data_IF_950992503933
#
_entry.id   IF_950992503933
#
_cell.length_a   1.000
_cell.length_b   1.000
_cell.length_c   1.000
_cell.angle_alpha   90.00
_cell.angle_beta   90.00
_cell.angle_gamma   90.00
#
_symmetry.space_group_name_H-M   'P 1'
#
loop_
_entity.id
_entity.type
_entity.pdbx_description
1 polymer ?
#
# COMPACT_ATOMS: atom_id res chain seq x y z
N UNK A 1 13.72 7.11 11.61
CA UNK A 1 12.34 5.82 11.77
C UNK A 1 12.39 5.86 12.64
N UNK A 2 13.05 5.65 13.65
CA UNK A 2 12.92 5.19 15.67
C UNK A 2 11.59 6.53 16.19
N UNK A 3 11.66 7.71 15.95
CA UNK A 3 10.32 8.14 16.05
C UNK A 3 8.96 7.73 15.92
N UNK A 4 8.90 7.34 14.40
CA UNK A 4 7.72 6.05 13.83
C UNK A 4 7.46 4.88 14.76
N UNK A 5 9.02 4.50 14.50
CA UNK A 5 8.77 2.97 15.51
C UNK A 5 8.06 2.87 16.94
N UNK A 6 8.55 4.10 17.58
CA UNK A 6 8.56 4.12 18.83
C UNK A 6 7.05 4.51 19.36
N UNK A 7 6.75 5.63 18.22
CA UNK A 7 5.00 5.67 17.98
C UNK A 7 4.01 4.69 17.93
N UNK A 8 4.39 3.77 17.06
CA UNK A 8 3.58 2.54 16.96
C UNK A 8 3.53 1.33 18.15
N UNK A 9 5.28 1.56 18.74
CA UNK A 9 5.17 0.88 20.34
C UNK A 9 4.68 0.98 21.09
N UNK A 10 3.86 2.43 21.07
CA UNK A 10 3.24 2.78 22.32
C UNK A 10 1.91 2.53 22.68
N UNK A 11 1.55 1.75 21.58
CA UNK A 11 -0.14 1.41 21.64
C UNK A 11 0.32 0.16 22.24
N UNK A 12 0.85 -1.17 22.66
CA UNK A 12 0.92 -2.43 22.18
C UNK A 12 1.29 -2.88 23.83
N UNK A 13 1.06 -2.31 24.94
CA UNK A 13 0.44 -2.86 26.20
C UNK A 13 -0.49 -3.65 26.22
N UNK A 14 -0.19 -4.97 26.93
CA UNK A 14 -1.22 -5.78 26.58
C UNK A 14 -2.33 -5.74 27.91
N UNK A 15 -3.18 -5.95 27.42
CA UNK A 15 -4.67 -5.50 29.02
C UNK A 15 -3.87 -6.56 29.70
N UNK A 16 -4.17 -6.05 31.03
CA UNK A 16 -3.34 -6.92 32.48
C UNK A 16 -2.68 -6.64 32.93
N UNK A 17 -1.32 -6.37 31.79
CA UNK A 17 0.15 -6.66 31.72
C UNK A 17 0.35 -4.80 31.16
N UNK A 18 0.59 -3.79 32.13
CA UNK A 18 1.54 -2.98 32.09
C UNK A 18 2.74 -3.22 32.53
N UNK A 19 3.29 -2.76 31.33
CA UNK A 19 4.71 -3.47 31.09
C UNK A 19 5.60 -4.02 30.34
N UNK A 20 5.02 -4.64 30.10
CA UNK A 20 5.16 -6.23 28.92
C UNK A 20 4.82 -5.32 27.73
N UNK A 21 5.76 -5.09 26.71
CA UNK A 21 5.00 -4.56 25.45
C UNK A 21 4.97 -5.55 24.49
N UNK A 22 5.60 -6.75 24.24
CA UNK A 22 5.32 -7.39 23.58
C UNK A 22 4.72 -9.02 23.77
N UNK A 23 4.41 -9.72 23.20
CA UNK A 23 3.47 -11.13 23.45
C UNK A 23 4.22 -12.01 23.66
N UNK A 24 4.01 -13.19 24.55
CA UNK A 24 5.42 -13.93 24.70
C UNK A 24 4.94 -14.80 23.61
N UNK A 25 5.98 -16.25 23.04
CA UNK A 25 5.96 -16.94 22.36
C UNK A 25 4.27 -18.23 22.77
N UNK A 26 4.54 -18.40 24.11
CA UNK A 26 2.87 -19.11 24.28
C UNK A 26 1.74 -18.59 23.61
N UNK A 27 1.76 -17.08 23.72
CA UNK A 27 0.76 -16.20 23.96
C UNK A 27 0.38 -16.20 21.84
N UNK A 28 1.31 -15.99 21.61
CA UNK A 28 1.07 -15.89 20.01
C UNK A 28 0.60 -17.24 19.34
N UNK A 29 1.44 -18.20 19.82
CA UNK A 29 1.03 -19.79 19.41
C UNK A 29 -0.54 -20.00 19.92
N UNK A 30 -0.73 -19.74 21.03
CA UNK A 30 -2.26 -19.58 21.34
C UNK A 30 -3.00 -18.90 20.70
N UNK A 31 -3.11 -17.82 20.40
CA UNK A 31 -3.91 -16.93 19.73
C UNK A 31 -3.76 -17.29 18.09
N UNK A 32 -2.60 -17.88 17.65
CA UNK A 32 -2.61 -18.38 15.92
C UNK A 32 -3.03 -19.74 16.21
N UNK A 33 -3.54 -20.87 17.49
CA UNK A 33 -4.31 -21.71 17.41
C UNK A 33 -5.75 -21.23 17.59
N UNK A 34 -6.16 -20.17 18.51
CA UNK A 34 -7.42 -19.90 18.37
C UNK A 34 -8.23 -19.45 17.22
N UNK A 35 -7.52 -19.14 16.48
CA UNK A 35 -8.23 -18.19 14.94
C UNK A 35 -8.29 -19.14 14.23
N UNK A 36 -8.20 -20.62 14.89
CA UNK A 36 -8.16 -22.05 13.68
C UNK A 36 -9.43 -22.67 14.59
N UNK A 37 -10.74 -22.10 13.76
CA UNK A 37 -12.51 -22.25 14.10
C UNK A 37 -12.94 -21.20 15.08
N UNK A 38 -13.50 -20.09 14.59
CA UNK A 38 -15.28 -19.80 15.19
C UNK A 38 -15.75 -20.40 14.69
N UNK A 39 -17.04 -20.94 14.49
CA UNK A 39 -18.04 -21.81 14.34
C UNK A 39 -18.83 -20.48 13.53
N UNK A 40 -19.35 -20.34 12.58
CA UNK A 40 -20.11 -19.53 12.11
C UNK A 40 -20.53 -18.45 11.91
N UNK A 41 -19.06 -17.80 11.60
CA UNK A 41 -18.76 -16.43 10.78
C UNK A 41 -17.82 -17.49 9.64
N UNK A 42 -18.15 -16.02 8.83
CA UNK A 42 -17.35 -16.64 7.02
C UNK A 42 -16.11 -16.42 7.11
N UNK A 43 -15.36 -16.87 6.75
CA UNK A 43 -13.90 -17.30 7.31
C UNK A 43 -13.05 -16.59 6.82
N UNK A 44 -12.85 -15.86 8.19
CA UNK A 44 -11.99 -15.20 8.75
C UNK A 44 -9.99 -15.63 8.03
N UNK A 45 -9.98 -16.97 8.32
CA UNK A 45 -9.13 -17.55 7.92
C UNK A 45 -8.88 -17.28 5.97
N UNK A 46 -9.71 -17.29 5.84
CA UNK A 46 -9.42 -17.04 4.03
C UNK A 46 -9.14 -15.47 3.89
N UNK A 47 -9.42 -14.45 4.68
CA UNK A 47 -8.90 -13.05 4.49
C UNK A 47 -8.21 -12.41 5.18
N UNK A 48 -8.02 -13.12 6.23
CA UNK A 48 -6.59 -12.88 7.19
C UNK A 48 -5.38 -13.82 7.08
N UNK A 49 -4.24 -13.79 6.71
CA UNK A 49 -3.36 -14.68 6.55
C UNK A 49 -2.09 -14.49 7.69
N UNK A 50 -2.34 -15.09 9.29
CA UNK A 50 -1.18 -14.88 10.03
C UNK A 50 0.15 -16.10 9.76
N UNK A 51 1.17 -15.48 10.14
CA UNK A 51 2.42 -16.18 10.38
C UNK A 51 2.88 -15.83 11.75
N UNK A 52 3.31 -16.88 12.65
CA UNK A 52 4.11 -16.83 13.57
C UNK A 52 5.71 -16.96 13.24
N UNK A 53 6.44 -15.64 13.69
CA UNK A 53 7.90 -15.92 13.04
C UNK A 53 8.66 -16.13 14.63
N UNK A 54 9.74 -16.81 14.61
CA UNK A 54 10.56 -16.09 15.55
C UNK A 54 11.73 -15.94 14.71
N UNK A 55 12.36 -15.05 15.42
CA UNK A 55 13.95 -14.30 14.71
C UNK A 55 15.50 -15.52 16.22
N UNK A 56 16.16 -16.55 15.34
CA UNK A 56 17.09 -16.84 16.49
C UNK A 56 17.79 -16.34 16.27
N UNK A 57 19.10 -16.33 16.99
CA UNK A 57 20.89 -15.44 16.71
C UNK A 57 21.29 -16.01 15.62
N UNK A 58 20.75 -16.62 15.28
CA UNK A 58 21.59 -17.52 13.18
C UNK A 58 20.91 -17.08 12.26
N UNK A 59 19.55 -15.70 12.73
CA UNK A 59 18.70 -15.30 11.84
C UNK A 59 17.81 -16.58 11.71
N UNK A 60 17.78 -17.42 11.88
CA UNK A 60 17.13 -18.50 11.12
C UNK A 60 15.33 -18.20 11.59
N UNK A 61 14.64 -18.05 10.77
CA UNK A 61 13.08 -18.00 10.55
C UNK A 61 12.41 -19.40 10.89
N UNK A 62 12.11 -19.85 12.05
CA UNK A 62 11.92 -21.00 12.19
C UNK A 62 10.45 -21.51 11.67
N UNK A 63 9.66 -20.84 11.84
CA UNK A 63 8.02 -21.26 11.70
C UNK A 63 7.50 -20.27 10.99
N UNK A 64 6.54 -20.68 9.45
CA UNK A 64 5.79 -19.90 9.27
C UNK A 64 4.63 -21.26 9.05
N UNK A 65 3.72 -21.09 9.65
CA UNK A 65 2.62 -22.11 9.66
C UNK A 65 1.75 -22.72 8.63
N UNK A 66 2.16 -22.87 7.66
CA UNK A 66 2.13 -23.15 6.39
C UNK A 66 1.32 -24.95 6.17
N UNK A 67 0.99 -25.45 7.56
CA UNK A 67 1.46 -26.86 7.62
C UNK A 67 -0.08 -27.70 7.09
N UNK A 68 -1.14 -26.76 6.40
CA UNK A 68 -1.43 -28.05 5.17
C UNK A 68 -0.95 -28.48 4.21
N UNK A 69 -0.95 -29.29 3.56
CA UNK A 69 -0.59 -30.30 2.69
C UNK A 69 -0.69 -29.12 1.27
N UNK A 70 -0.43 -28.91 0.66
CA UNK A 70 -0.92 -27.83 -0.77
C UNK A 70 -0.15 -26.52 -0.92
N UNK A 71 1.11 -25.92 -0.37
CA UNK A 71 2.41 -24.96 -0.44
C UNK A 71 2.57 -24.80 -1.77
N UNK A 72 1.45 -23.85 -2.36
CA UNK A 72 1.35 -23.14 -3.80
C UNK A 72 2.52 -21.67 -3.93
N UNK A 73 3.45 -21.92 -4.29
CA UNK A 73 4.30 -20.30 -3.72
C UNK A 73 3.42 -19.09 -4.20
N UNK A 74 3.08 -19.08 -5.25
CA UNK A 74 2.21 -17.76 -5.77
C UNK A 74 1.30 -17.66 -5.04
N UNK A 75 0.54 -18.50 -3.88
CA UNK A 75 0.06 -17.54 -2.46
C UNK A 75 0.62 -17.32 -1.98
N UNK A 76 1.32 -17.60 -1.55
CA UNK A 76 2.59 -17.10 -0.05
C UNK A 76 3.57 -16.19 -0.40
N UNK A 77 3.48 -15.12 -1.65
CA UNK A 77 4.94 -14.14 -2.49
C UNK A 77 4.54 -13.54 -1.02
N UNK A 78 3.92 -13.27 -0.87
CA UNK A 78 4.21 -11.66 0.45
C UNK A 78 4.58 -12.27 1.09
N UNK A 79 4.38 -13.56 2.19
CA UNK A 79 5.44 -14.00 3.18
C UNK A 79 6.59 -14.85 2.70
N UNK A 80 6.74 -15.17 1.64
CA UNK A 80 7.91 -15.93 1.03
C UNK A 80 9.02 -14.55 1.04
N UNK A 81 8.29 -13.25 0.39
CA UNK A 81 9.29 -12.04 0.16
C UNK A 81 9.66 -11.53 1.37
N UNK A 82 8.59 -11.35 2.41
CA UNK A 82 9.17 -11.20 4.46
C UNK A 82 9.95 -12.12 4.55
N UNK A 83 9.68 -13.20 4.59
CA UNK A 83 10.90 -14.55 5.20
C UNK A 83 12.67 -13.82 4.27
N UNK A 84 12.32 -14.25 3.25
CA UNK A 84 13.92 -13.88 1.81
C UNK A 84 14.30 -12.87 2.93
N UNK A 85 13.84 -11.50 3.26
CA UNK A 85 14.07 -9.71 3.61
C UNK A 85 14.64 -10.40 5.25
N UNK A 86 14.39 -11.33 6.21
CA UNK A 86 14.75 -11.68 7.22
C UNK A 86 16.14 -12.19 7.22
N UNK A 87 16.02 -13.26 6.50
CA UNK A 87 17.27 -14.17 5.85
C UNK A 87 18.59 -13.19 5.41
N UNK A 88 18.15 -12.17 4.87
CA UNK A 88 19.40 -11.40 4.28
C UNK A 88 20.05 -10.25 5.48
N UNK A 89 18.88 -9.76 6.21
CA UNK A 89 19.15 -9.33 7.19
C UNK A 89 19.96 -10.10 8.07
N UNK A 90 19.61 -11.34 8.44
CA UNK A 90 20.20 -12.05 9.37
C UNK A 90 21.54 -12.26 9.25
N UNK A 91 22.09 -12.71 7.76
CA UNK A 91 23.13 -13.34 7.03
C UNK A 91 24.03 -12.34 7.58
N UNK A 92 23.64 -10.88 7.39
CA UNK A 92 24.51 -9.25 7.49
C UNK A 92 24.59 -9.25 8.81
N UNK A 93 24.07 -9.87 10.01
CA UNK A 93 24.33 -9.24 11.03
C UNK A 93 23.49 -8.22 11.91
N UNK A 94 22.64 -7.98 11.09
CA UNK A 94 21.80 -6.58 11.05
C UNK A 94 20.22 -6.92 11.58
N UNK A 95 20.01 -7.74 12.21
CA UNK A 95 18.86 -8.82 13.18
C UNK A 95 19.52 -8.96 14.46
N UNK A 96 18.78 -8.67 15.83
CA UNK A 96 18.98 -8.97 17.12
C UNK A 96 19.47 -10.48 17.49
N UNK A 97 20.27 -10.59 18.27
CA UNK A 97 20.54 -11.82 18.73
C UNK A 97 19.56 -11.81 20.29
N UNK A 98 18.56 -12.22 19.62
CA UNK A 98 17.56 -12.31 20.64
C UNK A 98 16.04 -12.96 20.17
N UNK A 99 15.24 -14.23 20.90
CA UNK A 99 14.07 -14.67 20.24
C UNK A 99 13.49 -13.91 20.87
N UNK A 100 12.21 -13.51 19.55
CA UNK A 100 11.26 -12.66 19.26
C UNK A 100 10.15 -13.82 18.63
N UNK A 101 8.62 -13.64 19.23
CA UNK A 101 8.08 -13.86 18.52
C UNK A 101 6.87 -13.68 17.85
N UNK A 102 6.50 -13.27 16.82
CA UNK A 102 5.34 -12.01 16.46
C UNK A 102 4.69 -12.81 15.53
N UNK A 103 3.73 -11.71 15.34
CA UNK A 103 2.29 -12.36 14.31
C UNK A 103 2.42 -11.53 13.20
N UNK A 104 2.71 -11.51 11.92
CA UNK A 104 2.35 -11.09 10.77
C UNK A 104 1.41 -11.20 10.23
N UNK A 105 0.62 -10.19 9.57
CA UNK A 105 -0.81 -10.05 8.80
C UNK A 105 -0.09 -10.11 7.28
N UNK A 106 -0.94 -10.64 6.82
CA UNK A 106 -0.83 -10.60 4.76
C UNK A 106 -2.07 -9.58 4.49
N UNK A 107 -3.30 -9.33 5.41
CA UNK A 107 -4.42 -8.68 4.87
C UNK A 107 -3.82 -7.48 4.33
N UNK A 108 -4.89 -7.17 3.16
CA UNK A 108 -4.57 -5.92 2.86
C UNK A 108 -4.36 -4.54 3.43
N UNK A 109 -5.47 -4.85 4.20
CA UNK A 109 -6.01 -3.60 5.46
C UNK A 109 -5.89 -3.93 6.86
N UNK A 110 -5.61 -3.86 8.10
CA UNK A 110 -5.89 -4.35 9.03
C UNK A 110 -7.01 -2.68 9.79
N UNK A 111 -8.13 -3.42 10.06
CA UNK A 111 -9.04 -1.93 10.51
C UNK A 111 -9.40 -2.16 11.28
N UNK A 112 -8.96 -3.49 12.74
CA UNK A 112 -9.76 -3.53 13.75
C UNK A 112 -8.38 -3.89 14.81
N UNK A 113 -8.36 -3.83 16.41
CA UNK A 113 -7.34 -4.06 16.56
C UNK A 113 -7.77 -5.65 17.05
N UNK A 114 -6.63 -6.40 16.68
CA UNK A 114 -6.57 -7.70 17.08
C UNK A 114 -6.25 -7.98 18.73
N UNK A 115 -6.29 -9.39 19.03
CA UNK A 115 -6.49 -9.61 20.46
C UNK A 115 -4.48 -9.46 21.23
N UNK A 116 -3.66 -9.69 20.05
CA UNK A 116 -2.37 -9.35 19.97
C UNK A 116 -1.89 -8.26 18.95
N UNK A 117 -0.75 -7.59 19.35
CA UNK A 117 -0.07 -6.78 18.69
C UNK A 117 0.31 -7.31 17.16
N UNK A 118 0.37 -6.97 15.91
CA UNK A 118 0.51 -7.87 14.73
C UNK A 118 1.01 -6.64 13.85
N UNK A 119 2.05 -7.40 13.34
CA UNK A 119 2.82 -6.50 12.16
C UNK A 119 1.82 -6.63 11.21
N UNK A 120 1.91 -5.61 10.10
CA UNK A 120 1.23 -5.32 8.87
C UNK A 120 1.83 -4.17 8.13
N UNK A 121 2.04 -4.29 7.01
CA UNK A 121 2.51 -3.12 5.85
C UNK A 121 1.52 -2.18 6.01
N UNK A 122 -0.08 -2.35 6.44
CA UNK A 122 -0.98 -1.51 6.31
C UNK A 122 -1.49 -1.71 7.04
N UNK A 123 -2.15 -0.50 7.75
CA UNK A 123 -3.61 -0.75 8.65
C UNK A 123 -4.62 0.57 8.71
N UNK A 124 -5.55 0.50 9.10
CA UNK A 124 -6.43 1.82 8.72
C UNK A 124 -6.04 2.74 10.14
N UNK A 125 -6.74 3.79 9.67
CA UNK A 125 -6.65 5.04 10.43
C UNK A 125 -6.55 5.00 12.74
N UNK A 126 -7.61 4.14 12.83
CA UNK A 126 -8.35 4.03 13.45
C UNK A 126 -7.65 2.35 14.03
N UNK A 127 -7.14 1.49 14.13
CA UNK A 127 -6.66 0.93 14.27
C UNK A 127 -4.52 1.32 15.20
N UNK A 128 -4.86 0.70 16.21
CA UNK A 128 -3.69 1.42 17.27
C UNK A 128 -2.29 -0.33 17.52
N UNK A 129 -3.07 -1.22 17.64
CA UNK A 129 -2.49 -2.66 18.38
C UNK A 129 -1.87 -3.24 17.03
N UNK A 130 -1.38 -2.27 15.77
CA UNK A 130 -0.36 -3.00 14.99
C UNK A 130 1.39 -2.18 14.72
N UNK A 131 2.22 -2.66 14.24
CA UNK A 131 3.37 -2.11 13.70
C UNK A 131 3.36 -2.15 12.44
N UNK A 132 3.87 -0.98 12.06
CA UNK A 132 3.50 -0.76 10.18
C UNK A 132 4.74 -1.02 10.44
N UNK A 133 5.24 -2.66 9.10
CA UNK A 133 6.30 -2.51 8.37
C UNK A 133 6.38 -2.78 6.93
N UNK A 134 7.60 -2.43 6.21
CA UNK A 134 7.30 -1.93 4.50
C UNK A 134 6.53 -3.07 4.11
N UNK A 135 6.05 -2.68 2.95
CA UNK A 135 4.94 -3.61 1.57
C UNK A 135 6.15 -4.40 1.42
N UNK A 136 5.77 -5.88 1.00
CA UNK A 136 6.52 -6.81 0.80
C UNK A 136 7.19 -6.44 -0.76
N UNK A 137 6.76 -5.82 -2.05
CA UNK A 137 7.01 -5.56 -3.27
C UNK A 137 8.45 -4.31 -2.85
N UNK A 138 8.43 -3.90 -1.60
CA UNK A 138 9.34 -2.92 -1.31
C UNK A 138 10.51 -3.69 -1.22
N UNK A 139 10.29 -4.76 0.20
CA UNK A 139 11.29 -6.12 0.38
C UNK A 139 11.70 -6.72 -0.64
N UNK A 140 11.30 -6.97 -1.61
CA UNK A 140 11.84 -7.54 -2.60
C UNK A 140 12.70 -6.67 -3.78
N UNK A 141 14.00 -7.38 -3.06
CA UNK A 141 15.36 -6.22 -4.25
C UNK A 141 15.42 -6.43 -5.66
N UNK A 142 13.96 -7.51 -6.12
CA UNK A 142 14.03 -7.29 -7.53
C UNK A 142 13.47 -6.62 -7.99
N UNK A 143 11.83 -6.16 -7.34
CA UNK A 143 11.26 -5.45 -8.17
C UNK A 143 11.17 -3.92 -7.91
N UNK A 144 12.03 -3.83 -6.00
CA UNK A 144 12.06 -2.55 -5.59
C UNK A 144 13.14 -1.74 -6.89
N UNK A 145 14.74 -2.11 -6.75
CA UNK A 145 15.68 -1.49 -7.39
C UNK A 145 14.94 -1.88 -9.21
N UNK A 146 14.66 -2.20 -9.60
CA UNK A 146 14.30 -2.40 -11.03
C UNK A 146 12.77 -0.94 -11.20
N UNK A 147 12.25 -0.98 -10.21
CA UNK A 147 10.96 0.56 -10.52
C UNK A 147 11.95 1.59 -9.80
N UNK A 148 12.84 1.68 -9.12
CA UNK A 148 13.88 2.66 -8.62
C UNK A 148 14.47 3.68 -9.96
N UNK A 149 15.40 1.71 -10.60
CA UNK A 149 15.90 2.24 -11.92
C UNK A 149 15.13 2.76 -13.10
N UNK A 150 13.97 2.21 -13.46
CA UNK A 150 12.88 2.82 -14.18
C UNK A 150 12.59 4.11 -14.12
N UNK A 151 12.31 4.70 -12.56
CA UNK A 151 12.16 6.39 -12.26
C UNK A 151 13.56 6.78 -12.24
N UNK A 152 14.76 6.62 -11.80
CA UNK A 152 15.75 7.54 -12.12
C UNK A 152 16.07 7.36 -13.80
N UNK A 153 15.82 6.48 -14.27
CA UNK A 153 16.22 6.82 -15.89
C UNK A 153 14.77 7.30 -16.30
N UNK A 154 13.67 7.91 -16.07
CA UNK A 154 13.07 8.04 -16.37
C UNK A 154 12.59 9.83 -16.19
N UNK A 155 13.27 9.85 -15.21
CA UNK A 155 13.65 11.30 -14.42
C UNK A 155 14.94 12.35 -14.99
N UNK A 156 16.41 11.33 -15.60
CA UNK A 156 17.33 11.78 -15.44
C UNK A 156 17.27 12.65 -17.47
N UNK A 157 16.26 11.74 -18.32
CA UNK A 157 16.01 11.88 -19.33
C UNK A 157 14.57 12.75 -19.36
N UNK A 158 13.52 12.88 -18.15
CA UNK A 158 12.99 14.39 -18.26
C UNK A 158 12.88 14.70 -16.91
N UNK A 159 13.51 15.72 -16.72
CA UNK A 159 13.29 16.72 -15.84
C UNK A 159 11.85 16.96 -15.63
N UNK A 160 11.32 17.76 -14.73
CA UNK A 160 10.28 18.41 -14.37
C UNK A 160 9.73 19.26 -15.53
N UNK A 161 11.03 20.07 -15.96
CA UNK A 161 10.51 21.21 -17.36
C UNK A 161 9.76 20.19 -18.02
N UNK A 162 10.53 19.03 -18.67
CA UNK A 162 10.25 18.65 -19.75
C UNK A 162 8.66 17.27 -19.47
N UNK A 163 8.19 17.67 -18.46
CA UNK A 163 7.02 16.48 -18.15
C UNK A 163 6.24 17.15 -18.77
N UNK A 164 5.16 16.40 -19.53
CA UNK A 164 3.75 16.58 -19.72
C UNK A 164 2.71 16.81 -19.55
N UNK A 165 1.93 17.14 -19.75
CA UNK A 165 0.21 17.33 -19.62
C UNK A 165 0.27 18.17 -18.15
N UNK A 166 -0.93 19.22 -18.15
CA UNK A 166 -1.68 19.59 -17.21
C UNK A 166 -2.81 19.31 -16.32
N UNK A 167 -3.17 17.84 -16.79
CA UNK A 167 -4.03 17.24 -16.20
C UNK A 167 -3.60 16.36 -14.94
N UNK A 168 -4.34 16.37 -14.01
CA UNK A 168 -3.93 14.91 -13.22
C UNK A 168 -4.50 13.59 -13.93
N UNK A 169 -3.39 12.46 -14.22
CA UNK A 169 -3.28 11.82 -14.78
C UNK A 169 -3.09 10.11 -13.97
N UNK A 170 -4.24 9.52 -14.56
CA UNK A 170 -4.37 8.23 -13.41
C UNK A 170 -4.51 7.11 -14.63
N UNK A 171 -4.03 5.70 -14.78
CA UNK A 171 -4.25 5.05 -15.19
C UNK A 171 -3.92 3.35 -14.74
N UNK A 172 -5.35 3.07 -13.95
CA UNK A 172 -4.96 1.85 -13.43
C UNK A 172 -6.50 0.85 -13.65
N UNK A 173 -6.31 -0.25 -12.76
CA UNK A 173 -6.86 -1.51 -12.83
C UNK A 173 -8.28 -1.27 -11.92
N UNK A 174 -9.60 -1.65 -11.65
CA UNK A 174 -10.84 -2.00 -11.21
C UNK A 174 -10.45 -2.19 -10.02
N UNK A 175 -9.11 -2.49 -8.82
CA UNK A 175 -9.05 -2.58 -7.68
C UNK A 175 -9.65 -1.71 -6.68
N UNK A 176 -10.41 -2.44 -5.70
CA UNK A 176 -11.45 -1.67 -5.07
C UNK A 176 -12.73 -1.86 -4.69
N UNK A 177 -12.90 -2.31 -6.36
CA UNK A 177 -14.49 -2.29 -6.53
C UNK A 177 -14.91 -3.52 -6.42
N UNK A 178 -16.33 -3.92 -5.68
CA UNK A 178 -16.91 -5.14 -5.05
C UNK A 178 -16.64 -6.11 -6.79
N UNK A 179 -16.75 -6.93 -6.49
CA UNK A 179 -17.03 -8.18 -7.51
C UNK A 179 -17.05 -9.72 -7.04
N UNK A 180 -18.11 -10.41 -6.73
CA UNK A 180 -18.36 -10.69 -6.00
C UNK A 180 -17.91 -11.05 -4.53
N UNK A 181 -17.51 -10.29 -4.16
CA UNK A 181 -17.13 -10.29 -2.63
C UNK A 181 -17.49 -8.80 -2.03
N UNK A 182 -18.64 -8.26 -2.22
CA UNK A 182 -19.36 -7.53 -1.40
C UNK A 182 -19.97 -7.76 -0.42
N UNK A 183 -19.07 -6.97 0.73
CA UNK A 183 -19.61 -6.65 2.33
C UNK A 183 -20.58 -5.14 2.37
N UNK A 184 -21.51 -5.53 2.53
CA UNK A 184 -22.48 -4.21 2.94
C UNK A 184 -21.64 -3.28 4.04
N UNK A 185 -20.62 -3.92 4.90
CA UNK A 185 -20.47 -3.03 5.86
C UNK A 185 -19.16 -2.42 5.21
N UNK A 186 -18.76 -2.34 4.24
CA UNK A 186 -17.20 -2.08 3.75
C UNK A 186 -17.78 -1.14 2.63
N UNK A 187 -18.58 -1.71 2.31
CA UNK A 187 -18.99 -0.71 0.88
C UNK A 187 -20.77 -0.26 1.06
N UNK A 188 -20.89 0.83 0.58
CA UNK A 188 -22.07 1.58 0.26
C UNK A 188 -23.13 1.35 -0.76
N UNK A 189 -22.62 0.74 -2.01
CA UNK A 189 -23.30 -0.27 -2.68
C UNK A 189 -22.77 -1.25 -3.39
N UNK A 190 -23.36 -2.72 -3.30
CA UNK A 190 -22.73 -3.53 -3.76
C UNK A 190 -22.57 -3.83 -5.66
N UNK A 191 -23.49 -3.09 -6.24
CA UNK A 191 -23.65 -3.17 -7.67
C UNK A 191 -22.78 -1.99 -8.27
N UNK A 192 -22.67 -2.52 -9.74
CA UNK A 192 -21.56 -1.75 -10.37
C UNK A 192 -22.89 -0.92 -11.39
N UNK A 193 -23.22 -0.18 -11.57
CA UNK A 193 -24.35 0.80 -13.04
C UNK A 193 -23.78 1.92 -13.43
N UNK A 194 -24.54 2.56 -14.32
CA UNK A 194 -24.47 3.88 -14.07
C UNK A 194 -24.84 4.79 -13.04
N UNK A 195 -25.75 4.27 -12.16
CA UNK A 195 -26.22 5.05 -11.07
C UNK A 195 -25.21 5.14 -9.77
N UNK A 196 -24.21 3.93 -9.99
CA UNK A 196 -23.71 3.61 -8.63
C UNK A 196 -22.33 3.72 -8.99
N UNK A 197 -21.97 3.52 -10.26
CA UNK A 197 -20.71 3.94 -10.65
C UNK A 197 -19.41 4.94 -9.96
N UNK A 198 -20.21 6.29 -9.96
CA UNK A 198 -19.76 7.24 -9.54
C UNK A 198 -19.45 7.23 -7.52
N UNK A 199 -19.81 6.03 -7.41
CA UNK A 199 -19.63 5.91 -5.24
C UNK A 199 -18.22 5.34 -5.14
N UNK A 200 -17.84 4.57 -6.60
CA UNK A 200 -16.25 4.14 -6.30
C UNK A 200 -15.27 4.75 -6.94
N UNK A 201 -14.12 5.13 -5.88
CA UNK A 201 -13.01 6.40 -6.12
C UNK A 201 -12.79 6.48 -7.79
N UNK A 202 -12.20 5.18 -8.24
CA UNK A 202 -11.50 4.90 -8.93
C UNK A 202 -12.38 4.61 -10.36
N UNK A 203 -13.91 4.53 -10.58
CA UNK A 203 -14.66 4.92 -11.60
C UNK A 203 -15.01 6.44 -11.90
N UNK A 204 -15.28 6.60 -10.52
CA UNK A 204 -15.62 8.03 -10.52
C UNK A 204 -14.57 8.94 -11.38
N UNK A 205 -13.21 8.85 -10.76
CA UNK A 205 -12.49 9.72 -11.26
C UNK A 205 -12.33 9.45 -12.74
N UNK A 206 -12.51 8.13 -13.39
CA UNK A 206 -12.52 7.60 -15.01
C UNK A 206 -13.36 8.31 -15.22
N UNK A 207 -14.93 8.47 -15.35
CA UNK A 207 -15.95 9.55 -15.43
C UNK A 207 -15.23 11.04 -15.28
N UNK A 208 -14.76 11.55 -14.31
CA UNK A 208 -14.61 12.92 -14.12
C UNK A 208 -13.20 13.03 -15.66
N UNK A 209 -12.77 12.15 -15.87
CA UNK A 209 -12.25 12.47 -17.70
C UNK A 209 -13.00 12.97 -18.55
N UNK A 210 -13.81 12.24 -18.61
CA UNK A 210 -14.86 13.08 -19.87
C UNK A 210 -15.81 14.24 -19.28
N UNK A 211 -15.91 14.98 -18.06
CA UNK A 211 -16.44 15.80 -18.18
C UNK A 211 -15.75 16.67 -17.37
N UNK A 212 -14.72 16.41 -17.23
CA UNK A 212 -13.27 18.17 -16.86
C UNK A 212 -12.36 17.41 -17.56
N UNK A 213 -12.14 17.30 -19.42
CA UNK A 213 -11.03 16.76 -19.78
C UNK A 213 -9.72 17.58 -19.66
N UNK A 214 -9.75 18.70 -19.46
CA UNK A 214 -9.06 19.88 -19.74
C UNK A 214 -8.47 19.67 -17.96
N UNK A 215 -8.74 18.99 -17.07
CA UNK A 215 -8.25 18.82 -15.65
C UNK A 215 -7.79 17.61 -15.46
N UNK A 216 -8.58 16.67 -15.39
CA UNK A 216 -8.15 14.74 -16.10
C UNK A 216 -8.11 14.20 -16.75
N UNK A 217 -6.94 13.38 -16.76
CA UNK A 217 -6.72 12.39 -17.74
C UNK A 217 -6.92 11.24 -17.13
N UNK A 218 -8.06 10.10 -17.04
CA UNK A 218 -7.71 9.47 -16.47
C UNK A 218 -8.64 8.20 -17.04
N UNK A 219 -8.57 6.87 -17.18
CA UNK A 219 -9.14 5.71 -17.29
C UNK A 219 -9.19 4.85 -17.05
N UNK A 220 -9.78 3.63 -16.26
CA UNK A 220 -9.27 2.39 -16.18
C UNK A 220 -8.31 1.50 -17.47
N UNK A 221 -7.11 1.17 -17.20
CA UNK A 221 -6.22 0.55 -18.10
C UNK A 221 -5.95 -0.78 -18.31
N UNK A 222 -6.84 -1.68 -17.42
CA UNK A 222 -7.21 -2.93 -17.16
C UNK A 222 -8.42 -3.27 -16.36
N UNK A 223 -8.97 -4.65 -16.26
CA UNK A 223 -9.76 -5.30 -15.31
C UNK A 223 -9.51 -6.43 -14.60
N UNK A 224 -9.94 -6.59 -13.46
CA UNK A 224 -9.14 -7.45 -12.93
C UNK A 224 -10.35 -9.07 -13.18
N UNK A 225 -8.91 -10.17 -13.42
CA UNK A 225 -10.24 -11.13 -13.56
C UNK A 225 -11.50 -11.60 -12.82
N UNK A 226 -11.84 -10.99 -11.65
CA UNK A 226 -12.90 -11.28 -11.12
C UNK A 226 -13.84 -10.66 -11.10
N UNK A 227 -13.57 -9.58 -11.94
CA UNK A 227 -14.38 -8.53 -12.41
C UNK A 227 -15.27 -9.04 -13.74
N UNK A 228 -13.93 -9.23 -14.59
CA UNK A 228 -14.63 -9.70 -16.14
C UNK A 228 -15.49 -10.84 -16.05
N UNK A 229 -14.66 -11.78 -14.88
CA UNK A 229 -16.05 -12.94 -14.78
C UNK A 229 -17.40 -12.71 -14.88
N UNK A 230 -17.26 -11.62 -13.77
CA UNK A 230 -19.06 -11.08 -14.25
C UNK A 230 -19.46 -9.97 -15.32
N UNK A 231 -18.40 -9.39 -16.21
CA UNK A 231 -19.13 -8.71 -17.08
C UNK A 231 -19.07 -7.46 -16.95
N UNK A 232 -18.30 -6.65 -15.75
CA UNK A 232 -18.01 -5.33 -15.53
C UNK A 232 -17.14 -4.65 -16.62
N UNK A 233 -16.51 -5.14 -17.25
CA UNK A 233 -15.88 -4.61 -18.38
C UNK A 233 -16.71 -4.25 -18.99
N UNK A 234 -18.02 -4.92 -19.76
CA UNK A 234 -19.72 -4.52 -20.23
C UNK A 234 -19.63 -2.92 -19.92
N UNK A 235 -19.99 -3.15 -18.88
CA UNK A 235 -20.19 -1.75 -17.80
C UNK A 235 -19.47 -0.84 -18.17
N UNK A 236 -18.02 -1.08 -17.63
CA UNK A 236 -17.01 0.25 -17.64
C UNK A 236 -16.93 0.28 -19.38
N UNK A 237 -17.34 -0.34 -20.21
CA UNK A 237 -17.13 0.19 -21.45
C UNK A 237 -17.98 1.11 -21.54
N UNK A 238 -19.49 0.57 -21.41
CA UNK A 238 -20.77 1.63 -21.88
C UNK A 238 -20.61 2.96 -20.92
N UNK A 239 -19.92 3.05 -20.16
CA UNK A 239 -19.98 4.19 -18.90
C UNK A 239 -18.59 5.03 -19.70
N UNK A 240 -17.93 4.78 -20.90
CA UNK A 240 -16.69 5.30 -21.36
C UNK A 240 -15.52 5.31 -20.03
N UNK A 241 -15.23 4.37 -19.20
CA UNK A 241 -14.57 4.66 -18.46
C UNK A 241 -13.14 3.67 -18.74
N UNK A 242 -12.69 3.03 -20.26
CA UNK A 242 -11.52 2.45 -19.96
C UNK A 242 -11.02 3.13 -21.35
N UNK A 243 -9.67 2.78 -20.90
CA UNK A 243 -8.73 3.23 -21.92
C UNK A 243 -8.67 2.76 -23.14
N UNK A 244 -8.94 3.02 -24.22
CA UNK A 244 -8.49 2.13 -25.63
C UNK A 244 -7.25 2.43 -26.23
N UNK A 245 -6.47 1.37 -26.71
CA UNK A 245 -6.88 -0.06 -26.01
C UNK A 245 -6.56 -0.22 -24.76
N UNK A 246 -7.07 -1.26 -24.03
CA UNK A 246 -7.47 -1.87 -22.45
C UNK A 246 -6.38 -2.58 -22.33
N UNK A 247 -5.16 -2.09 -22.37
CA UNK A 247 -3.64 -2.12 -21.87
C UNK A 247 -3.15 -1.30 -20.63
N UNK A 248 -2.15 -2.12 -19.87
CA UNK A 248 -1.62 -1.42 -18.72
C UNK A 248 -0.14 -0.52 -18.91
N UNK A 249 0.09 0.50 -18.74
CA UNK A 249 0.57 1.88 -19.41
C UNK A 249 2.07 1.28 -18.03
N UNK A 250 3.19 1.29 -19.30
CA UNK A 250 4.12 1.11 -17.95
C UNK A 250 4.87 2.30 -16.84
N UNK A 251 5.00 1.85 -16.06
CA UNK A 251 5.98 3.02 -15.02
C UNK A 251 6.37 4.46 -15.96
N UNK A 252 7.55 4.29 -16.85
CA UNK A 252 7.60 5.27 -17.78
C UNK A 252 6.96 5.85 -18.38
N UNK A 253 5.85 5.39 -19.19
CA UNK A 253 4.74 5.64 -19.32
C UNK A 253 3.98 6.88 -18.64
N UNK A 254 3.76 6.51 -17.66
CA UNK A 254 2.91 7.46 -16.67
C UNK A 254 3.58 8.18 -15.83
N UNK A 255 5.51 8.14 -15.64
CA UNK A 255 6.15 9.08 -15.43
C UNK A 255 6.30 10.39 -16.49
N UNK A 256 5.98 10.17 -17.27
CA UNK A 256 6.53 11.32 -18.46
C UNK A 256 5.49 12.82 -17.77
N UNK A 257 4.26 12.28 -16.94
CA UNK A 257 3.40 12.97 -16.55
C UNK A 257 3.44 14.11 -15.32
N UNK A 258 3.29 15.13 -15.56
CA UNK A 258 3.70 16.42 -14.56
C UNK A 258 2.95 15.90 -13.20
N UNK A 259 1.56 15.66 -13.21
CA UNK A 259 0.76 15.77 -12.19
C UNK A 259 0.48 14.02 -11.98
N UNK A 260 0.46 13.02 -10.96
CA UNK A 260 0.41 11.66 -10.91
C UNK A 260 -0.76 11.76 -9.84
N UNK A 261 -2.18 11.56 -10.36
CA UNK A 261 -2.98 10.99 -8.87
C UNK A 261 -2.89 9.97 -8.34
N UNK A 262 -2.72 9.60 -7.34
CA UNK A 262 -2.42 8.24 -6.54
C UNK A 262 -3.99 7.87 -5.89
N UNK A 263 -4.56 6.84 -5.99
CA UNK A 263 -5.81 6.34 -5.62
C UNK A 263 -5.99 4.97 -5.34
N UNK A 264 -6.21 4.49 -3.92
CA UNK A 264 -6.19 3.75 -3.08
C UNK A 264 -7.15 2.43 -4.07
N UNK A 265 -6.37 0.91 -3.85
CA UNK A 265 -7.89 0.08 -4.68
C UNK A 265 -8.12 -0.72 -3.00
N UNK A 266 -8.04 -1.84 -2.98
CA UNK A 266 -7.91 -2.80 -1.64
C UNK A 266 -7.18 -1.98 -0.60
N UNK A 267 -6.31 -2.16 -1.06
CA UNK A 267 -5.27 -1.51 -0.17
C UNK A 267 -4.50 -0.42 -0.85
N UNK A 268 -3.67 0.47 -0.07
CA UNK A 268 -3.06 1.48 -0.11
C UNK A 268 -1.99 1.03 -1.95
N UNK A 269 -2.08 2.11 -2.91
CA UNK A 269 -1.48 1.83 -4.50
C UNK A 269 -0.17 1.78 -4.23
N UNK A 270 0.43 0.93 -4.73
CA UNK A 270 2.16 0.97 -4.94
C UNK A 270 2.68 2.08 -5.75
N UNK A 271 1.51 2.47 -6.69
CA UNK A 271 2.16 4.20 -7.43
C UNK A 271 2.49 4.79 -6.19
N UNK A 272 2.38 5.24 -5.31
CA UNK A 272 2.58 5.81 -4.22
C UNK A 272 3.99 5.80 -4.03
N UNK A 273 4.85 4.76 -4.05
CA UNK A 273 5.66 4.71 -4.10
C UNK A 273 7.00 5.30 -5.45
N UNK A 274 6.67 4.68 -6.43
CA UNK A 274 7.68 4.93 -8.11
C UNK A 274 6.72 6.65 -7.95
N UNK A 275 5.59 7.43 -7.68
CA UNK A 275 5.26 8.31 -7.36
C UNK A 275 6.14 9.64 -7.10
N UNK A 276 6.52 8.83 -5.32
CA UNK A 276 6.97 9.68 -4.52
C UNK A 276 8.39 9.84 -4.94
N UNK A 277 9.10 8.67 -6.18
CA UNK A 277 10.00 9.02 -6.01
C UNK A 277 11.08 9.51 -7.38
N UNK A 278 9.75 9.90 -7.91
CA UNK A 278 9.89 10.91 -9.64
C UNK A 278 9.98 12.32 -8.98
N UNK A 279 10.39 12.99 -9.75
CA UNK A 279 9.64 14.25 -9.74
C UNK A 279 8.70 14.84 -10.39
N UNK A 280 7.84 14.17 -10.38
CA UNK A 280 6.56 14.38 -10.66
C UNK A 280 5.70 14.76 -9.34
N UNK A 281 4.64 15.68 -9.38
CA UNK A 281 3.84 16.20 -8.62
C UNK A 281 2.99 15.11 -8.50
N UNK A 282 2.72 14.29 -6.83
CA UNK A 282 1.63 13.63 -6.50
C UNK A 282 0.53 14.24 -6.11
N UNK A 283 -0.77 14.00 -6.23
CA UNK A 283 -1.74 14.18 -6.24
C UNK A 283 -2.64 13.01 -5.08
N UNK A 284 -2.09 13.33 -4.20
CA UNK A 284 -2.48 12.22 -3.09
C UNK A 284 -3.87 12.06 -2.56
N UNK A 285 -5.06 11.34 -3.02
CA UNK A 285 -6.18 11.19 -2.02
C UNK A 285 -5.85 10.90 -0.70
N UNK A 286 -6.83 11.83 0.26
CA UNK A 286 -6.63 11.27 1.56
C UNK A 286 -7.91 10.05 2.06
N UNK A 287 -7.34 8.60 2.64
CA UNK A 287 -7.98 7.96 2.70
C UNK A 287 -7.56 7.39 4.16
N UNK A 288 -8.69 6.23 4.48
CA UNK A 288 -8.15 5.72 5.88
C UNK A 288 -7.00 4.94 5.94
N UNK A 289 -6.50 4.58 4.84
CA UNK A 289 -5.02 3.53 4.71
C UNK A 289 -3.93 3.92 5.23
N UNK A 290 -3.20 4.02 6.15
CA UNK A 290 -1.56 4.05 6.50
C UNK A 290 -0.73 3.05 6.45
N UNK A 291 0.52 3.49 5.35
CA UNK A 291 1.50 2.54 5.87
C UNK A 291 2.62 3.01 6.46
N UNK A 292 3.92 2.98 6.90
CA UNK A 292 5.13 3.28 7.55
C UNK A 292 5.64 4.68 7.23
N UNK A 293 5.33 4.72 5.94
CA UNK A 293 6.04 6.24 5.49
C UNK A 293 4.48 7.57 5.81
N UNK A 294 3.44 7.12 5.81
CA UNK A 294 2.22 7.97 5.21
C UNK A 294 2.19 8.91 6.13
N UNK A 295 3.13 9.43 7.26
CA UNK A 295 3.00 9.98 8.54
C UNK A 295 3.85 11.13 8.40
N UNK A 296 4.71 10.95 7.46
CA UNK A 296 6.04 11.92 6.68
C UNK A 296 5.53 12.45 5.73
N UNK A 297 4.14 12.57 4.91
CA UNK A 297 3.64 12.75 4.04
C UNK A 297 3.10 14.31 4.05
N UNK A 298 3.52 15.29 3.96
CA UNK A 298 3.07 16.62 4.48
C UNK A 298 2.44 17.40 3.00
N UNK A 299 0.78 17.97 3.37
CA UNK A 299 0.89 18.28 2.15
C UNK A 299 1.56 19.89 2.20
N UNK A 300 1.47 20.34 0.44
CA UNK A 300 2.10 21.16 -0.69
C UNK A 300 3.64 21.28 0.40
N UNK A 301 3.97 20.01 0.73
CA UNK A 301 5.48 20.04 0.86
C UNK A 301 6.15 19.12 0.10
N UNK A 302 5.30 17.62 0.43
CA UNK A 302 5.66 16.37 -0.40
C UNK A 302 4.66 15.69 -1.73
N UNK A 303 3.18 16.18 -1.03
CA UNK A 303 2.28 16.26 -1.76
C UNK A 303 1.48 17.17 -1.90
N UNK A 304 0.74 17.12 -3.11
CA UNK A 304 -0.67 18.03 -3.11
C UNK A 304 -1.98 16.54 -2.15
N UNK A 305 -2.21 16.98 -1.18
CA UNK A 305 -3.87 16.36 -1.21
C UNK A 305 -5.01 16.41 -1.33
N UNK A 306 -5.63 15.67 -2.06
CA UNK A 306 -6.79 15.42 -2.35
C UNK A 306 -8.04 15.02 -1.77
N UNK A 307 -8.86 15.37 -1.36
CA UNK A 307 -10.22 14.89 -0.63
C UNK A 307 -10.52 13.61 -0.58
N UNK A 308 -10.97 13.10 -0.05
CA UNK A 308 -11.11 11.39 -0.30
C UNK A 308 -12.73 11.38 -1.21
N UNK A 309 -13.29 11.94 -1.06
CA UNK A 309 -14.61 12.55 -2.49
C UNK A 309 -14.57 12.46 -3.54
N UNK A 310 -12.91 13.54 -3.55
CA UNK A 310 -12.32 14.09 -5.24
C UNK A 310 -13.23 15.13 -4.90
N UNK A 311 -13.46 16.11 -4.62
CA UNK A 311 -14.24 17.23 -4.46
C UNK A 311 -13.49 18.40 -4.90
N UNK A 312 -12.52 18.46 -4.20
CA UNK A 312 -10.90 19.51 -4.50
C UNK A 312 -10.08 19.26 -5.88
N UNK A 313 -10.36 18.14 -6.02
CA UNK A 313 -9.45 17.66 -7.08
C UNK A 313 -9.35 18.59 -8.19
N UNK A 314 -9.92 19.01 -8.78
CA UNK A 314 -9.95 20.42 -10.15
C UNK A 314 -9.58 21.39 -9.65
N UNK A 315 -9.50 21.82 -8.35
CA UNK A 315 -8.84 23.02 -7.50
C UNK A 315 -7.44 22.49 -7.44
N UNK A 316 -7.04 21.56 -6.85
CA UNK A 316 -5.71 20.79 -6.71
C UNK A 316 -4.68 21.19 -7.91
N UNK A 317 -5.19 20.74 -8.99
CA UNK A 317 -4.50 20.58 -10.09
C UNK A 317 -4.77 22.01 -10.68
N UNK A 318 -5.83 22.78 -10.85
CA UNK A 318 -5.15 24.26 -10.92
C UNK A 318 -4.16 24.84 -10.22
N UNK A 319 -4.12 24.67 -8.99
CA UNK A 319 -3.02 25.29 -7.80
C UNK A 319 -1.81 25.17 -8.11
N UNK A 320 -1.46 23.32 -8.71
CA UNK A 320 -0.35 22.85 -9.00
C UNK A 320 0.08 23.34 -10.28
N UNK A 321 -0.86 24.11 -11.51
CA UNK A 321 -0.74 24.91 -12.54
C UNK A 321 -0.56 25.87 -12.52
N UNK A 322 -0.50 26.68 -11.45
CA UNK A 322 -0.87 28.02 -11.42
C UNK A 322 0.00 28.70 -10.76
N UNK A 323 0.87 27.42 -9.47
CA UNK A 323 1.50 28.13 -8.59
C UNK A 323 3.44 26.95 -9.45
N UNK A 324 4.13 26.53 -10.51
CA UNK A 324 4.77 26.12 -10.95
C UNK A 324 5.77 26.04 -10.27
N UNK A 325 5.86 27.13 -9.56
CA UNK A 325 7.39 26.79 -8.77
C UNK A 325 7.46 26.13 -7.25
N UNK A 326 6.18 26.27 -6.57
CA UNK A 326 5.99 25.64 -5.96
C UNK A 326 5.28 24.27 -5.78
N UNK A 327 4.80 23.37 -7.35
CA UNK A 327 4.31 22.26 -8.12
C UNK A 327 5.93 21.37 -8.50
N UNK A 328 6.97 22.58 -8.92
CA UNK A 328 8.68 21.91 -9.08
C UNK A 328 9.27 21.75 -7.38
N UNK A 329 8.86 22.66 -6.31
CA UNK A 329 9.54 22.47 -5.04
C UNK A 329 8.93 21.55 -4.81
N UNK A 330 7.68 20.90 -4.44
CA UNK A 330 7.07 19.58 -4.44
C UNK A 330 7.75 18.66 -4.20
N UNK A 331 7.11 18.64 -5.86
CA UNK A 331 8.08 17.01 -6.58
C UNK A 331 9.28 16.79 -6.33
N UNK A 332 10.27 18.05 -5.82
CA UNK A 332 11.79 17.41 -5.72
C UNK A 332 11.58 17.49 -4.10
N UNK A 333 11.25 17.94 -3.24
CA UNK A 333 11.14 17.44 -1.76
C UNK A 333 10.52 16.03 -1.70
N UNK A 334 9.37 15.81 -2.43
CA UNK A 334 8.93 14.29 -2.72
C UNK A 334 9.98 13.06 -2.83
N UNK A 335 10.85 13.60 -4.00
CA UNK A 335 11.84 12.61 -5.05
C UNK A 335 12.80 12.66 -3.79
N UNK A 336 13.61 13.63 -2.75
CA UNK A 336 14.56 13.92 -2.22
C UNK A 336 13.87 12.74 -0.58
N UNK A 337 12.77 13.29 0.07
CA UNK A 337 12.18 11.89 1.02
C UNK A 337 12.24 11.04 0.79
N UNK A 338 11.04 10.85 -0.36
CA UNK A 338 11.36 9.04 -1.12
C UNK A 338 12.77 8.64 -1.39
N UNK A 339 14.00 9.24 -2.02
CA UNK A 339 14.87 8.78 -1.56
C UNK A 339 15.68 8.15 -0.64
N UNK A 340 15.57 8.93 0.29
CA UNK A 340 16.28 8.85 1.89
C UNK A 340 15.25 7.75 2.20
N UNK A 341 14.26 7.39 2.58
CA UNK A 341 13.71 6.74 3.11
C UNK A 341 13.19 5.09 2.68
N UNK A 342 12.71 5.19 1.59
CA UNK A 342 11.77 4.64 0.29
C UNK A 342 12.78 3.67 -0.06
N UNK A 343 14.14 4.09 -0.82
CA UNK A 343 15.07 3.01 -1.22
C UNK A 343 15.06 1.54 -0.54
N UNK A 344 15.24 0.58 -1.54
CA UNK A 344 15.46 -0.75 -1.08
C UNK A 344 16.50 -1.03 0.10
N UNK A 345 17.36 -0.34 0.27
CA UNK A 345 18.32 -0.58 1.40
C UNK A 345 18.06 0.08 2.66
N UNK A 346 17.18 1.50 2.49
CA UNK A 346 16.52 2.35 3.85
C UNK A 346 15.01 0.97 4.24
N UNK A 347 14.26 0.82 3.07
CA UNK A 347 13.19 -0.52 3.24
C UNK A 347 14.21 -1.63 4.52
N UNK A 348 14.88 -2.61 3.78
CA UNK A 348 15.44 -3.64 4.40
C UNK A 348 15.80 -2.68 6.20
N UNK A 349 16.44 -1.60 5.65
CA UNK A 349 17.03 -1.25 7.23
C UNK A 349 16.00 -0.27 8.06
N UNK A 350 14.51 -0.10 8.14
CA UNK A 350 13.76 -0.41 8.39
C UNK A 350 13.37 -1.35 9.15
N UNK A 351 13.23 -2.15 8.31
CA UNK A 351 12.50 -4.01 8.59
C UNK A 351 13.47 -4.02 9.93
N UNK A 352 14.63 -3.99 9.72
CA UNK A 352 15.84 -4.18 10.77
C UNK A 352 15.38 -3.59 12.09
N UNK A 353 15.52 -2.33 11.74
CA UNK A 353 14.98 -1.17 13.00
C UNK A 353 13.76 -1.80 13.72
N UNK A 354 12.73 -1.94 13.23
CA UNK A 354 11.31 -3.07 13.59
C UNK A 354 11.66 -4.02 14.27
N UNK A 355 12.54 -4.74 13.88
CA UNK A 355 12.91 -6.42 14.59
C UNK A 355 13.70 -5.81 16.00
N UNK A 356 14.25 -5.09 16.03
CA UNK A 356 15.54 -4.78 17.11
C UNK A 356 14.51 -4.29 18.17
N UNK A 357 13.16 -3.65 17.94
CA UNK A 357 12.36 -3.09 18.91
C UNK A 357 11.19 -3.91 19.28
N UNK A 358 11.40 -5.29 18.74
CA UNK A 358 10.32 -6.00 19.49
C UNK A 358 11.32 -6.89 20.15
N UNK A 359 12.71 -7.34 19.99
CA UNK A 359 13.74 -7.65 20.76
C UNK A 359 13.97 -6.86 21.71
#
# INVERSE_FOLDING_TARGET
>A
MRKQISRDLRHMAMPGRPGLPWPSKFEVQHFAGSIRQEDGQPNYQELIRFCDYHVLGSGQVRHCNFTQKGYRSRQYARAHTFARAMTVLAARGELPDAEVSFVLSHSDVEWHDLALPVLTFQRGKATRRVIRTPMWEQLDGSWSRKVENMVRFADGHRPWGAKVGKQAFWRGTDSGIPAQDCDPQRFRSCYVDNHTAHRFTRLKVAGMASTMPHRVDAALSGVKLRALAIGLDKVYQELGLIHPPLRELSIEEQLRRRLLLDLDGSSQSTRLYWGLLSNSVVLKQDTKNCNWYSDRLRDHIHIFRVRRDLADLPRQVLRANLRPSLARSVARRSARLARRWLSHEDTMHYLARVMFALA
#
